data_IF_922354409723
#
_entry.id   IF_922354409723
#
_cell.length_a   1.000
_cell.length_b   1.000
_cell.length_c   1.000
_cell.angle_alpha   90.00
_cell.angle_beta   90.00
_cell.angle_gamma   90.00
#
_symmetry.space_group_name_H-M   'P 1'
#
loop_
_entity.id
_entity.type
_entity.pdbx_description
1 polymer ?
#
# COMPACT_ATOMS: atom_id res chain seq x y z
N UNK A 1 -13.39 -9.61 19.52
CA UNK A 1 -11.05 -9.28 20.13
C UNK A 1 -11.48 -7.95 19.65
N UNK A 2 -9.89 -7.29 19.99
CA UNK A 2 -9.54 -6.33 19.77
C UNK A 2 -8.79 -5.90 19.04
N UNK A 3 -8.58 -5.03 17.92
CA UNK A 3 -7.34 -5.11 17.05
C UNK A 3 -6.75 -3.20 17.18
N UNK A 4 -5.90 -3.48 17.97
CA UNK A 4 -5.49 -2.19 18.75
C UNK A 4 -4.80 -1.30 17.61
N UNK A 5 -3.96 -1.75 16.43
CA UNK A 5 -3.36 -1.12 15.72
C UNK A 5 -3.39 -1.57 14.39
N UNK A 6 -4.71 -0.98 13.39
CA UNK A 6 -4.19 -0.96 12.32
C UNK A 6 -4.46 0.29 11.16
N UNK A 7 -5.24 -0.36 9.94
CA UNK A 7 -4.90 0.95 8.91
C UNK A 7 -6.17 0.16 7.44
N UNK A 8 -7.16 0.53 8.27
CA UNK A 8 -8.23 -0.25 7.36
C UNK A 8 -8.85 0.34 6.09
N UNK A 9 -8.37 1.91 5.84
CA UNK A 9 -8.76 2.09 4.57
C UNK A 9 -7.39 2.13 3.43
N UNK A 10 -6.20 1.98 4.06
CA UNK A 10 -4.86 1.84 3.37
C UNK A 10 -4.98 -0.15 2.68
N UNK A 11 -5.66 -0.65 4.40
CA UNK A 11 -5.71 -2.11 3.72
C UNK A 11 -6.67 -2.62 2.97
N UNK A 12 -8.10 -1.75 3.10
CA UNK A 12 -8.80 -2.40 1.96
C UNK A 12 -8.13 -1.47 0.69
N UNK A 13 -7.65 -0.57 -0.13
CA UNK A 13 -7.26 -0.22 -1.01
C UNK A 13 -6.15 -1.60 -1.28
N UNK A 14 -5.29 -1.71 -0.31
CA UNK A 14 -4.27 -3.04 -1.12
C UNK A 14 -4.91 -4.02 -1.19
N UNK A 15 -6.02 -4.67 -0.86
CA UNK A 15 -6.70 -5.90 -0.99
C UNK A 15 -7.49 -5.80 -1.89
N UNK A 16 -8.09 -4.48 -2.63
CA UNK A 16 -8.72 -4.35 -3.76
C UNK A 16 -7.73 -4.78 -5.28
N UNK A 17 -6.70 -4.54 -4.60
CA UNK A 17 -5.60 -4.74 -6.25
C UNK A 17 -5.37 -6.21 -6.18
N UNK A 18 -4.72 -6.81 -7.28
CA UNK A 18 -4.44 -8.07 -7.10
C UNK A 18 -3.29 -8.82 -6.63
N UNK A 19 -3.99 -10.09 -4.98
CA UNK A 19 -3.48 -10.26 -4.32
C UNK A 19 -2.14 -11.23 -4.56
N UNK A 20 -0.77 -11.60 -4.88
CA UNK A 20 -0.29 -11.89 -4.43
C UNK A 20 0.73 -13.07 -3.59
N UNK A 21 0.63 -12.09 -2.99
CA UNK A 21 1.24 -12.72 -1.11
C UNK A 21 1.24 -13.65 -0.88
N UNK A 22 2.44 -14.30 -0.29
CA UNK A 22 2.68 -15.32 0.51
C UNK A 22 1.34 -16.30 1.63
N UNK A 23 0.46 -15.20 1.92
CA UNK A 23 -0.97 -15.79 3.04
C UNK A 23 -1.80 -16.44 1.50
N UNK A 24 -1.76 -16.21 0.28
CA UNK A 24 -2.63 -16.94 -0.48
C UNK A 24 -1.86 -18.00 -1.55
N UNK A 25 -0.35 -17.60 -1.75
CA UNK A 25 0.12 -18.64 -2.32
C UNK A 25 1.42 -19.08 -1.39
N UNK A 26 1.83 -20.54 -1.86
CA UNK A 26 2.79 -21.30 -1.02
C UNK A 26 4.29 -21.02 -1.62
N UNK A 27 4.08 -20.99 -3.27
CA UNK A 27 5.40 -20.73 -3.75
C UNK A 27 6.06 -19.96 -4.51
N UNK A 28 6.81 -19.35 -5.32
CA UNK A 28 7.26 -18.29 -6.12
C UNK A 28 6.83 -18.65 -7.42
N UNK A 29 6.39 -19.64 -7.79
CA UNK A 29 6.33 -20.30 -8.92
C UNK A 29 4.41 -19.85 -8.87
N UNK A 30 3.92 -20.06 -7.73
CA UNK A 30 2.44 -19.85 -7.73
C UNK A 30 2.29 -18.76 -7.52
N UNK A 31 2.85 -17.66 -7.17
CA UNK A 31 2.95 -15.94 -7.30
C UNK A 31 3.42 -15.32 -8.25
N UNK A 32 3.87 -15.69 -9.34
CA UNK A 32 4.21 -15.42 -10.59
C UNK A 32 2.97 -16.14 -11.87
N UNK A 33 2.41 -17.42 -11.15
CA UNK A 33 1.50 -17.43 -12.14
C UNK A 33 0.48 -17.09 -12.10
N UNK A 34 0.09 -16.83 -10.19
CA UNK A 34 -1.25 -15.93 -9.90
C UNK A 34 -1.23 -14.29 -10.96
N UNK A 35 -0.16 -13.86 -10.75
CA UNK A 35 0.44 -12.58 -11.45
C UNK A 35 0.22 -12.48 -13.03
N UNK A 36 0.35 -13.32 -13.74
CA UNK A 36 0.22 -13.65 -15.35
C UNK A 36 -1.39 -13.81 -15.53
N UNK A 37 -1.90 -15.09 -14.74
CA UNK A 37 -3.06 -15.42 -14.90
C UNK A 37 -4.06 -13.97 -14.66
N UNK A 38 -3.89 -13.34 -13.51
CA UNK A 38 -4.64 -11.90 -13.56
C UNK A 38 -4.69 -10.90 -14.59
N UNK A 39 -3.00 -10.57 -15.21
CA UNK A 39 -2.81 -9.89 -16.29
C UNK A 39 -3.50 -10.01 -17.27
N UNK A 40 -4.03 -11.35 -17.66
CA UNK A 40 -4.58 -12.31 -18.40
C UNK A 40 -5.57 -11.88 -18.94
N UNK A 41 -6.72 -11.27 -18.00
CA UNK A 41 -8.19 -11.05 -17.59
C UNK A 41 -7.94 -9.94 -17.68
N UNK A 42 -7.26 -8.64 -17.29
CA UNK A 42 -7.73 -7.46 -17.41
C UNK A 42 -7.60 -6.72 -19.00
N UNK A 43 -8.41 -5.99 -19.31
CA UNK A 43 -8.67 -5.15 -20.45
C UNK A 43 -7.23 -4.73 -20.90
N UNK A 44 -7.16 -4.44 -22.06
CA UNK A 44 -6.07 -3.92 -22.74
C UNK A 44 -5.95 -2.48 -22.55
N UNK A 45 -5.06 -1.83 -22.16
CA UNK A 45 -4.76 -0.53 -21.27
C UNK A 45 -5.17 -0.09 -20.40
N UNK A 46 -5.76 -0.69 -19.27
CA UNK A 46 -5.92 -0.81 -17.91
C UNK A 46 -4.61 -0.65 -17.01
N UNK A 47 -4.53 0.16 -16.10
CA UNK A 47 -3.80 -0.40 -15.05
C UNK A 47 -3.97 -1.33 -14.20
N UNK A 48 -3.20 -2.52 -13.68
CA UNK A 48 -3.18 -2.98 -13.40
C UNK A 48 -2.11 -3.03 -11.49
N UNK A 49 -2.38 -3.83 -11.02
CA UNK A 49 -2.00 -3.53 -9.52
C UNK A 49 -1.92 -4.67 -8.84
N UNK A 50 -0.71 -5.57 -8.36
CA UNK A 50 -0.43 -6.43 -7.98
C UNK A 50 -0.19 -6.05 -6.19
N UNK A 51 -0.15 -6.76 -4.70
CA UNK A 51 0.14 -6.16 -4.02
C UNK A 51 0.87 -8.22 -3.63
N UNK A 52 1.68 -8.25 -2.58
CA UNK A 52 2.10 -8.56 -1.74
C UNK A 52 3.81 -9.62 -2.51
N UNK A 53 4.28 -8.80 -3.33
CA UNK A 53 5.43 -9.71 -3.75
C UNK A 53 6.39 -9.68 -2.46
N UNK A 54 6.88 -10.93 -2.00
CA UNK A 54 7.89 -11.41 -1.07
C UNK A 54 8.93 -11.47 -1.09
N UNK A 55 9.79 -11.27 -1.47
CA UNK A 55 11.30 -12.21 -1.45
C UNK A 55 11.74 -12.70 0.01
N UNK A 56 11.39 -12.19 0.60
CA UNK A 56 11.37 -12.33 2.57
C UNK A 56 11.09 -14.41 2.46
N UNK A 57 9.57 -14.50 2.34
CA UNK A 57 9.08 -15.48 2.33
C UNK A 57 9.43 -16.20 1.42
N UNK A 58 9.62 -15.87 -0.12
CA UNK A 58 10.06 -16.58 -0.81
C UNK A 58 10.91 -16.37 -1.78
N UNK A 59 12.64 -16.87 -1.61
CA UNK A 59 13.56 -15.80 -1.41
C UNK A 59 14.13 -16.63 -2.36
N UNK A 60 13.42 -17.42 -4.01
CA UNK A 60 13.85 -17.46 -4.99
C UNK A 60 13.00 -16.19 -6.22
N UNK A 61 12.61 -15.22 -5.23
CA UNK A 61 11.91 -14.16 -5.69
C UNK A 61 13.53 -13.26 -5.81
N UNK A 62 13.72 -12.98 -7.31
CA UNK A 62 15.16 -12.33 -7.14
C UNK A 62 14.53 -10.58 -7.36
N UNK A 63 13.54 -10.21 -7.01
CA UNK A 63 12.82 -8.91 -7.84
C UNK A 63 12.49 -9.18 -9.39
N UNK A 64 11.55 -8.43 -9.45
CA UNK A 64 11.29 -8.14 -10.58
C UNK A 64 11.67 -7.17 -11.73
N UNK A 65 12.37 -7.33 -12.70
CA UNK A 65 12.69 -6.62 -13.69
C UNK A 65 11.44 -5.48 -15.06
N UNK A 66 11.93 -4.91 -15.20
CA UNK A 66 10.99 -3.80 -16.24
C UNK A 66 10.56 -5.03 -17.68
N UNK A 67 11.90 -6.05 -18.23
CA UNK A 67 11.59 -6.65 -19.12
C UNK A 67 10.65 -7.76 -18.91
N UNK A 68 10.76 -8.22 -17.91
CA UNK A 68 9.92 -9.13 -17.22
C UNK A 68 8.40 -8.82 -16.84
N UNK A 69 8.14 -7.78 -16.54
CA UNK A 69 7.10 -7.09 -16.60
C UNK A 69 6.36 -6.40 -17.75
N UNK A 70 7.52 -6.51 -18.81
CA UNK A 70 6.56 -5.61 -20.08
C UNK A 70 6.63 -7.26 -21.30
N UNK A 71 7.36 -7.81 -20.69
CA UNK A 71 6.71 -9.44 -21.00
C UNK A 71 5.87 -9.95 -20.51
N UNK A 72 5.24 -9.86 -19.18
CA UNK A 72 3.86 -10.43 -18.60
C UNK A 72 2.90 -9.56 -19.07
N UNK A 73 2.95 -7.79 -18.87
CA UNK A 73 1.72 -6.72 -19.36
C UNK A 73 2.39 -6.11 -20.69
N UNK A 74 2.29 -6.99 -21.81
CA UNK A 74 2.51 -5.96 -22.75
C UNK A 74 1.22 -4.86 -23.35
N UNK A 75 0.50 -4.57 -22.60
CA UNK A 75 -0.32 -3.69 -23.08
C UNK A 75 -1.37 -3.12 -22.37
N UNK A 76 -0.51 -3.23 -21.09
CA UNK A 76 -0.84 -2.97 -19.85
C UNK A 76 -0.24 -2.21 -18.85
N UNK A 77 -0.20 -0.95 -18.59
CA UNK A 77 0.90 -0.67 -17.07
C UNK A 77 0.14 -1.23 -15.96
N UNK A 78 1.44 -1.49 -15.39
CA UNK A 78 1.64 -2.60 -14.26
C UNK A 78 2.43 -2.17 -13.22
N UNK A 79 2.16 -2.39 -11.91
CA UNK A 79 2.68 -1.80 -10.71
C UNK A 79 2.43 -2.98 -9.47
N UNK A 80 3.68 -3.47 -9.31
CA UNK A 80 3.61 -4.66 -8.52
C UNK A 80 4.30 -4.28 -7.00
N UNK A 81 3.42 -4.43 -6.32
CA UNK A 81 4.21 -3.59 -4.43
C UNK A 81 4.52 -4.85 -4.14
N UNK A 82 5.56 -4.59 -3.36
CA UNK A 82 6.30 -5.95 -2.24
C UNK A 82 5.42 -5.46 -1.19
N UNK A 83 4.88 -6.94 -0.47
CA UNK A 83 4.53 -6.91 1.29
C UNK A 83 5.01 -5.88 2.39
N UNK A 84 6.09 -5.13 2.63
CA UNK A 84 6.48 -4.76 2.62
C UNK A 84 6.21 -3.23 2.17
N UNK A 85 5.67 -2.72 1.44
CA UNK A 85 5.28 -1.51 1.06
C UNK A 85 6.24 -0.30 0.60
N UNK A 86 7.62 -0.89 0.45
CA UNK A 86 9.24 -0.02 0.34
C UNK A 86 9.39 -0.41 -0.79
N UNK A 87 8.82 -1.03 -2.12
CA UNK A 87 9.30 -1.39 -2.96
C UNK A 87 8.35 -1.65 -3.87
N UNK A 88 8.26 -1.21 -5.37
CA UNK A 88 7.42 -0.94 -6.40
C UNK A 88 8.34 -1.79 -7.41
N UNK A 89 7.10 -2.57 -8.35
CA UNK A 89 8.11 -2.95 -9.65
C UNK A 89 6.91 -2.53 -10.85
N UNK A 90 7.97 -1.89 -11.82
CA UNK A 90 6.80 -0.97 -13.04
C UNK A 90 6.91 -1.82 -14.11
N UNK A 91 6.60 -1.42 -15.38
CA UNK A 91 6.88 -1.92 -16.21
C UNK A 91 7.22 -0.77 -17.41
N UNK A 92 7.57 -0.52 -18.77
CA UNK A 92 8.03 0.32 -19.13
C UNK A 92 6.49 1.37 -19.68
N UNK A 93 5.04 0.72 -19.72
CA UNK A 93 4.07 1.75 -19.69
C UNK A 93 3.51 2.19 -19.09
N UNK A 94 3.73 2.06 -17.82
CA UNK A 94 3.79 2.37 -16.15
C UNK A 94 4.98 3.52 -15.83
N UNK A 95 5.80 3.67 -16.82
CA UNK A 95 6.81 4.59 -16.64
C UNK A 95 6.14 5.90 -16.96
N UNK A 96 5.86 5.23 -18.51
CA UNK A 96 6.08 6.75 -19.76
C UNK A 96 4.40 7.53 -18.94
N UNK A 97 3.24 6.23 -18.79
CA UNK A 97 2.25 6.76 -17.89
C UNK A 97 2.37 7.97 -17.06
N UNK A 98 3.34 7.51 -16.01
CA UNK A 98 3.53 8.16 -14.62
C UNK A 98 4.32 9.68 -15.44
N UNK A 99 4.82 9.50 -16.58
CA UNK A 99 5.63 10.48 -17.09
C UNK A 99 7.21 11.11 -16.42
N UNK A 100 7.39 9.48 -16.27
CA UNK A 100 9.32 8.88 -15.71
C UNK A 100 9.84 8.61 -17.00
N UNK A 101 10.71 9.15 -16.88
CA UNK A 101 11.76 9.26 -18.16
C UNK A 101 13.10 8.84 -17.66
N UNK A 102 14.19 8.09 -18.59
CA UNK A 102 15.63 7.61 -18.11
C UNK A 102 16.11 9.32 -17.62
N UNK A 103 16.21 10.45 -17.42
CA UNK A 103 16.27 11.61 -16.66
C UNK A 103 15.50 11.70 -15.50
N UNK A 104 14.64 11.34 -15.26
CA UNK A 104 13.53 11.41 -14.48
C UNK A 104 14.48 11.17 -12.78
N UNK A 105 14.19 12.53 -11.99
CA UNK A 105 15.05 11.87 -10.58
C UNK A 105 13.32 12.08 -9.37
N UNK A 106 13.69 11.34 -8.55
CA UNK A 106 12.51 11.53 -7.66
C UNK A 106 12.62 12.97 -6.36
N UNK A 107 12.13 13.21 -6.22
CA UNK A 107 11.89 14.26 -5.30
C UNK A 107 12.73 14.02 -4.49
N UNK A 108 13.21 15.64 -4.05
CA UNK A 108 14.46 15.40 -3.00
C UNK A 108 14.09 14.59 -1.21
N UNK A 109 14.78 13.46 -0.94
CA UNK A 109 14.62 12.86 0.19
C UNK A 109 13.37 11.96 -0.27
N UNK A 110 13.58 11.67 -1.35
CA UNK A 110 11.74 10.84 -1.96
C UNK A 110 11.75 9.88 -1.75
N UNK A 111 13.34 9.04 -2.01
CA UNK A 111 12.86 7.41 -2.53
C UNK A 111 14.14 7.76 -3.65
N UNK A 112 14.00 6.37 -4.68
CA UNK A 112 15.15 5.87 -5.62
C UNK A 112 14.43 5.52 -6.93
N UNK A 113 14.74 6.02 -7.68
CA UNK A 113 14.42 5.23 -9.30
C UNK A 113 15.92 4.42 -9.44
N UNK A 114 15.31 3.04 -9.02
CA UNK A 114 16.94 2.12 -9.69
C UNK A 114 17.42 2.23 -10.86
N UNK A 115 18.76 2.04 -11.21
CA UNK A 115 19.22 2.19 -12.38
C UNK A 115 19.99 0.75 -12.51
N UNK A 116 20.38 0.43 -13.92
CA UNK A 116 21.27 -0.50 -14.04
C UNK A 116 22.32 0.34 -14.11
N UNK A 117 23.27 -0.57 -14.35
CA UNK A 117 24.89 -0.53 -14.47
C UNK A 117 25.27 0.50 -16.07
N UNK A 118 24.35 0.72 -16.69
CA UNK A 118 24.29 1.68 -17.90
C UNK A 118 23.63 2.82 -17.78
N UNK A 119 22.48 2.91 -16.65
CA UNK A 119 21.69 4.44 -16.23
C UNK A 119 20.67 3.88 -16.93
N UNK A 120 20.12 2.96 -17.14
CA UNK A 120 18.57 2.46 -17.58
C UNK A 120 17.85 2.43 -16.44
N UNK A 121 16.81 3.04 -16.24
CA UNK A 121 15.68 2.61 -15.17
C UNK A 121 15.36 1.26 -15.24
N UNK A 122 15.63 0.53 -14.44
CA UNK A 122 15.12 -1.23 -14.35
C UNK A 122 13.64 -1.31 -13.79
N UNK A 123 12.77 -0.32 -13.41
CA UNK A 123 11.36 -0.52 -12.92
C UNK A 123 11.13 -1.13 -11.71
N UNK A 124 12.48 -0.82 -10.97
CA UNK A 124 12.66 -0.84 -9.45
C UNK A 124 12.63 0.63 -8.70
N UNK A 125 11.17 0.92 -8.09
CA UNK A 125 11.16 1.87 -7.30
C UNK A 125 11.31 1.53 -6.18
N UNK A 126 12.10 1.97 -5.14
CA UNK A 126 12.18 2.25 -3.63
C UNK A 126 11.94 3.68 -3.33
N UNK A 127 10.82 3.46 -1.74
CA UNK A 127 10.41 3.51 -1.09
C UNK A 127 8.88 4.90 -1.01
N UNK A 128 8.45 5.11 -0.11
CA UNK A 128 6.77 5.69 -1.00
C UNK A 128 6.69 6.77 -1.30
N UNK A 129 7.62 7.91 -1.49
CA UNK A 129 7.36 9.12 -2.05
C UNK A 129 7.64 9.09 -3.41
N UNK A 130 8.68 7.98 -3.80
CA UNK A 130 9.04 7.88 -4.98
C UNK A 130 7.79 6.73 -6.00
N UNK A 131 7.53 6.46 -5.08
CA UNK A 131 5.69 5.56 -5.72
C UNK A 131 5.03 6.21 -6.37
N UNK A 132 4.48 7.73 -5.41
CA UNK A 132 3.23 8.40 -5.50
C UNK A 132 3.00 8.50 -6.96
N UNK A 133 3.55 8.78 -8.13
CA UNK A 133 3.73 9.30 -9.32
C UNK A 133 2.56 7.83 -9.65
N UNK A 134 3.00 6.48 -9.55
CA UNK A 134 2.18 5.38 -9.78
C UNK A 134 0.95 5.49 -9.31
N UNK A 135 1.10 5.51 -8.34
CA UNK A 135 0.17 5.57 -7.39
C UNK A 135 -1.30 6.27 -7.45
N UNK A 136 -1.26 6.92 -8.11
CA UNK A 136 -2.24 7.80 -8.41
C UNK A 136 -3.51 7.49 -9.31
N UNK A 137 -3.01 6.17 -10.13
CA UNK A 137 -3.44 5.71 -11.17
C UNK A 137 -4.42 4.59 -10.17
N UNK A 138 -4.29 4.11 -9.92
CA UNK A 138 -5.58 3.26 -8.86
C UNK A 138 -6.92 3.81 -8.69
N UNK A 139 -7.70 3.45 -9.04
CA UNK A 139 -9.57 4.07 -8.74
C UNK A 139 -9.27 4.28 -7.43
N UNK A 140 -9.49 5.45 -7.01
CA UNK A 140 -9.86 6.08 -5.77
C UNK A 140 -10.83 6.82 -5.60
N UNK A 141 -12.02 6.67 -6.48
CA UNK A 141 -13.37 7.39 -6.24
C UNK A 141 -14.15 6.84 -5.10
N UNK A 142 -15.10 7.85 -4.47
CA UNK A 142 -15.73 7.44 -3.31
C UNK A 142 -16.17 6.17 -3.57
N UNK A 143 -16.82 5.93 -4.46
CA UNK A 143 -17.40 4.56 -4.45
C UNK A 143 -16.62 3.45 -4.29
N UNK A 144 -15.70 2.98 -4.78
CA UNK A 144 -14.61 2.20 -4.73
C UNK A 144 -13.79 2.31 -3.15
N UNK A 145 -13.55 3.65 -2.75
CA UNK A 145 -13.31 3.79 -1.15
C UNK A 145 -14.31 3.12 -0.19
N UNK A 146 -15.75 3.45 -0.13
CA UNK A 146 -16.54 3.20 0.31
C UNK A 146 -16.60 1.15 0.51
N UNK A 147 -17.25 0.66 -0.82
CA UNK A 147 -16.98 -0.33 -1.57
C UNK A 147 -15.88 -1.07 -0.29
N UNK A 148 -14.89 -0.70 -0.64
CA UNK A 148 -13.12 -0.91 -0.42
C UNK A 148 -13.09 -1.25 1.51
N UNK A 149 -13.87 -0.29 2.20
CA UNK A 149 -13.78 -0.23 3.37
C UNK A 149 -14.26 -0.65 4.24
N UNK A 150 -15.56 -0.98 3.57
CA UNK A 150 -16.78 -1.99 3.82
C UNK A 150 -16.01 -3.57 4.04
N UNK A 151 -15.57 -3.75 3.01
CA UNK A 151 -15.14 -5.51 2.62
C UNK A 151 -14.29 -5.57 3.76
N UNK A 152 -13.39 -4.25 3.92
CA UNK A 152 -12.26 -4.38 5.49
C UNK A 152 -12.98 -4.53 6.75
N UNK A 153 -13.92 -3.94 6.57
CA UNK A 153 -14.71 -4.46 7.86
C UNK A 153 -15.36 -5.58 8.11
N UNK A 154 -16.18 -6.08 6.95
CA UNK A 154 -16.13 -7.85 7.03
C UNK A 154 -15.55 -8.89 7.64
N UNK A 155 -14.25 -8.41 6.68
CA UNK A 155 -13.32 -9.01 7.08
C UNK A 155 -12.73 -9.33 8.73
N UNK A 156 -12.67 -8.21 9.23
CA UNK A 156 -12.44 -7.97 10.78
C UNK A 156 -13.43 -8.87 11.41
N UNK A 157 -15.29 -8.42 11.06
CA UNK A 157 -16.02 -9.04 11.21
C UNK A 157 -16.24 -10.97 11.33
N UNK A 158 -15.46 -11.31 10.13
CA UNK A 158 -15.56 -12.57 9.74
C UNK A 158 -14.90 -13.44 10.52
N UNK A 159 -13.57 -12.92 11.63
CA UNK A 159 -12.76 -13.48 12.20
C UNK A 159 -13.15 -13.02 13.80
N UNK A 160 -14.44 -12.14 14.16
CA UNK A 160 -14.49 -11.89 15.33
C UNK A 160 -13.78 -10.80 15.98
N UNK A 161 -13.29 -9.69 15.02
CA UNK A 161 -12.43 -8.64 15.54
C UNK A 161 -13.87 -7.35 15.17
N UNK A 162 -14.27 -6.71 16.76
CA UNK A 162 -15.28 -6.02 17.07
C UNK A 162 -15.08 -4.44 17.11
N UNK A 163 -13.80 -4.03 17.41
CA UNK A 163 -13.02 -2.60 17.85
C UNK A 163 -11.72 -2.77 17.61
N UNK A 164 -11.35 -1.88 16.84
CA UNK A 164 -10.18 -0.89 16.06
C UNK A 164 -9.62 -0.32 16.24
N UNK A 165 -8.20 0.39 16.47
CA UNK A 165 -7.90 1.35 16.35
C UNK A 165 -7.11 1.94 14.87
N UNK A 166 -7.42 3.03 14.61
CA UNK A 166 -7.14 3.19 13.08
C UNK A 166 -5.93 4.52 13.30
N UNK A 167 -4.55 3.55 12.73
CA UNK A 167 -3.26 4.15 13.57
C UNK A 167 -3.04 5.30 12.27
N UNK A 168 -4.39 6.26 12.13
CA UNK A 168 -3.94 7.39 11.06
C UNK A 168 -5.04 6.66 9.65
N UNK A 169 -5.32 7.97 9.19
CA UNK A 169 -6.39 7.89 7.54
C UNK A 169 -5.57 7.92 6.49
N UNK A 170 -5.55 7.05 5.89
CA UNK A 170 -4.49 6.54 4.28
C UNK A 170 -4.92 8.06 3.86
N UNK A 171 -5.94 8.21 3.47
CA UNK A 171 -7.09 9.46 2.82
C UNK A 171 -6.90 10.67 3.51
N UNK A 172 -6.28 11.34 3.00
CA UNK A 172 -6.31 12.80 4.25
C UNK A 172 -7.29 13.63 3.66
N UNK A 173 -8.58 13.40 3.32
CA UNK A 173 -9.69 14.22 3.05
C UNK A 173 -10.97 13.87 4.41
N UNK A 174 -11.77 14.93 3.90
CA UNK A 174 -13.25 15.06 4.66
C UNK A 174 -14.06 13.60 4.13
N UNK A 175 -14.13 13.34 2.92
CA UNK A 175 -15.02 12.36 2.32
C UNK A 175 -14.73 11.24 2.87
N UNK A 176 -12.86 10.94 3.31
CA UNK A 176 -12.78 9.36 4.02
C UNK A 176 -13.09 9.76 5.74
N UNK A 177 -13.09 10.66 6.34
CA UNK A 177 -13.59 10.70 7.39
C UNK A 177 -15.21 10.57 7.41
N UNK A 178 -15.80 10.74 6.73
CA UNK A 178 -17.72 10.75 6.67
C UNK A 178 -17.77 9.12 6.18
N UNK A 179 -17.20 8.77 5.44
CA UNK A 179 -16.76 7.16 4.98
C UNK A 179 -16.84 6.33 6.15
N UNK A 180 -15.43 6.53 7.07
CA UNK A 180 -15.74 5.75 7.94
C UNK A 180 -17.18 5.97 9.18
N UNK A 181 -17.13 7.56 9.29
CA UNK A 181 -18.20 7.47 10.04
C UNK A 181 -19.88 6.40 9.53
N UNK A 182 -20.07 7.32 8.24
CA UNK A 182 -21.28 5.68 7.63
C UNK A 182 -20.73 4.53 7.95
N UNK A 183 -19.72 3.87 7.83
CA UNK A 183 -19.66 2.42 8.17
C UNK A 183 -20.12 2.08 9.37
N UNK A 184 -20.03 3.12 10.63
CA UNK A 184 -20.65 3.14 11.73
C UNK A 184 -22.59 3.15 11.98
N UNK A 185 -22.54 3.96 11.46
CA UNK A 185 -24.22 3.34 11.17
C UNK A 185 -25.04 2.67 10.78
N UNK A 186 -24.38 1.60 9.89
CA UNK A 186 -25.33 0.30 9.66
C UNK A 186 -25.52 -0.60 10.70
N UNK A 187 -26.55 -1.10 10.75
CA UNK A 187 -27.78 -1.83 11.77
C UNK A 187 -27.07 -3.22 11.45
N UNK A 188 -25.61 -3.84 10.82
CA UNK A 188 -24.45 -4.75 10.86
C UNK A 188 -23.88 -4.74 11.98
N UNK A 189 -23.67 -5.36 12.85
CA UNK A 189 -22.64 -5.78 13.72
C UNK A 189 -21.28 -4.45 13.85
N UNK A 190 -21.88 -3.37 14.70
CA UNK A 190 -20.53 -2.08 14.45
C UNK A 190 -19.43 -2.65 14.85
N UNK A 191 -18.26 -2.72 13.79
CA UNK A 191 -16.86 -2.35 14.39
C UNK A 191 -16.59 -0.97 14.91
N UNK A 192 -16.35 -1.03 16.24
CA UNK A 192 -16.53 0.27 16.85
C UNK A 192 -14.70 0.57 16.95
N UNK A 193 -14.20 2.14 16.44
CA UNK A 193 -13.26 2.42 15.74
C UNK A 193 -12.60 3.40 16.53
N UNK A 194 -11.40 3.36 17.23
CA UNK A 194 -10.97 4.83 18.18
C UNK A 194 -9.92 5.06 16.90
N UNK A 195 -10.33 6.05 16.23
CA UNK A 195 -8.77 6.96 15.37
C UNK A 195 -8.03 7.48 16.19
N UNK A 196 -6.87 7.48 15.54
CA UNK A 196 -5.55 8.59 16.10
C UNK A 196 -4.96 9.50 14.97
N UNK A 197 -5.39 10.30 14.99
CA UNK A 197 -4.27 10.80 13.71
C UNK A 197 -3.15 11.19 13.48
N UNK A 198 -2.22 11.53 12.56
CA UNK A 198 -1.35 11.69 12.14
C UNK A 198 -0.78 12.93 12.64
N UNK A 199 0.08 12.79 13.72
CA UNK A 199 0.72 14.39 14.22
C UNK A 199 0.64 15.33 12.53
N UNK A 200 1.39 15.43 11.82
CA UNK A 200 1.51 15.93 10.20
C UNK A 200 0.40 16.40 10.07
N UNK A 201 -0.35 16.00 10.16
CA UNK A 201 -2.21 16.16 9.66
C UNK A 201 -3.05 16.78 10.40
N UNK A 202 -2.16 16.72 12.02
CA UNK A 202 -3.33 17.62 13.07
C UNK A 202 -3.92 18.99 11.97
N UNK A 203 -2.31 19.74 12.19
CA UNK A 203 -2.29 20.81 11.55
C UNK A 203 -2.62 21.29 10.27
N UNK A 204 -3.20 20.50 9.91
CA UNK A 204 -4.00 20.70 8.36
C UNK A 204 -5.51 21.17 8.55
N UNK A 205 -5.79 22.53 8.02
CA UNK A 205 -7.11 22.46 8.47
C UNK A 205 -8.12 22.06 7.77
N UNK A 206 -8.09 21.12 7.34
CA UNK A 206 -8.94 20.36 5.94
C UNK A 206 -9.62 18.98 7.08
N UNK A 207 -9.33 18.58 8.34
CA UNK A 207 -10.19 17.67 8.78
C UNK A 207 -10.77 18.18 9.89
N UNK A 208 -12.34 17.93 9.46
CA UNK A 208 -14.16 18.21 9.74
C UNK A 208 -13.59 17.54 11.33
N UNK A 209 -14.54 18.61 12.61
CA UNK A 209 -14.80 18.41 13.45
C UNK A 209 -15.28 16.64 13.81
N UNK A 210 -14.37 15.92 14.11
CA UNK A 210 -14.87 14.37 14.47
C UNK A 210 -16.20 14.67 15.31
N UNK A 211 -17.35 14.16 14.66
CA UNK A 211 -18.46 13.77 15.61
C UNK A 211 -17.71 12.42 16.31
N UNK A 212 -17.96 12.24 17.58
CA UNK A 212 -17.09 11.16 18.13
C UNK A 212 -19.04 10.35 18.76
N UNK A 213 -18.97 9.64 18.86
CA UNK A 213 -19.89 8.66 19.60
C UNK A 213 -19.34 7.75 19.62
N UNK A 214 -20.41 6.85 20.43
CA UNK A 214 -20.08 5.46 21.07
C UNK A 214 -19.74 4.42 20.60
N UNK A 215 -18.93 4.40 19.24
CA UNK A 215 -18.59 3.65 17.93
C UNK A 215 -17.51 3.99 17.30
N UNK A 216 -17.42 5.68 16.90
CA UNK A 216 -16.44 5.74 16.22
C UNK A 216 -16.03 7.32 17.24
N UNK A 217 -14.72 7.79 17.14
CA UNK A 217 -14.01 8.81 17.18
C UNK A 217 -13.04 9.03 17.47
N UNK A 218 -12.46 10.06 17.64
CA UNK A 218 -10.37 10.04 17.64
C UNK A 218 -10.13 10.18 18.65
N UNK A 219 -9.56 9.04 19.28
CA UNK A 219 -8.93 8.75 20.57
C UNK A 219 -7.50 9.62 20.43
N UNK A 220 -7.12 9.80 19.92
CA UNK A 220 -5.55 10.76 20.04
C UNK A 220 -4.60 10.58 18.70
N UNK A 221 -3.40 11.13 19.40
CA UNK A 221 -2.59 11.01 18.19
C UNK A 221 -1.66 9.84 17.90
N UNK A 222 -1.45 9.83 16.58
CA UNK A 222 0.03 8.82 16.17
C UNK A 222 0.96 9.66 15.87
N UNK A 223 1.90 9.19 16.85
CA UNK A 223 3.09 9.58 16.51
C UNK A 223 4.04 8.97 15.74
N UNK A 224 4.91 9.04 15.31
CA UNK A 224 6.34 8.58 14.65
C UNK A 224 7.47 8.76 14.92
N UNK A 225 8.30 8.15 15.62
CA UNK A 225 10.06 8.56 15.73
C UNK A 225 10.96 8.34 15.25
N UNK A 226 11.02 6.49 15.00
CA UNK A 226 11.80 6.36 13.99
C UNK A 226 11.22 5.58 12.54
N UNK A 227 12.10 4.39 11.98
CA UNK A 227 11.55 4.15 11.10
C UNK A 227 11.23 2.19 10.98
N UNK A 228 11.65 1.64 10.33
CA UNK A 228 11.33 -0.06 10.23
C UNK A 228 13.00 -0.65 10.42
N UNK A 229 13.03 -1.82 11.22
CA UNK A 229 14.29 -2.85 11.06
C UNK A 229 14.16 -3.57 10.26
N UNK A 230 12.87 -3.47 8.72
CA UNK A 230 13.20 -4.26 7.82
C UNK A 230 13.65 -3.63 6.69
N UNK A 231 13.79 -2.38 6.80
CA UNK A 231 14.79 -1.71 5.98
C UNK A 231 15.63 -0.95 6.35
N UNK A 232 16.53 -0.84 7.65
CA UNK A 232 17.36 -0.57 8.07
C UNK A 232 17.25 1.12 8.53
N UNK A 233 16.62 1.21 9.05
CA UNK A 233 15.82 2.98 9.29
C UNK A 233 14.94 2.89 10.99
N UNK A 234 14.85 2.28 11.85
CA UNK A 234 14.71 1.69 13.04
C UNK A 234 15.85 2.97 13.75
N UNK A 235 15.88 3.39 14.56
CA UNK A 235 16.58 4.19 15.34
C UNK A 235 17.25 3.21 16.63
N UNK A 236 18.26 2.88 16.69
CA UNK A 236 18.99 1.28 17.17
C UNK A 236 20.20 2.88 18.19
N UNK A 237 20.62 1.89 19.72
CA UNK A 237 21.80 2.24 20.27
C UNK A 237 22.65 1.97 20.02
N UNK A 238 23.20 1.10 18.91
CA UNK A 238 23.96 0.51 18.43
C UNK A 238 23.64 0.50 16.94
N UNK A 239 24.98 0.24 15.77
CA UNK A 239 24.55 0.06 14.67
C UNK A 239 24.07 -1.19 14.04
N UNK A 240 22.93 -1.33 13.02
CA UNK A 240 22.87 -2.49 12.38
C UNK A 240 24.34 -2.98 12.47
N UNK A 241 23.32 -4.50 12.45
CA UNK A 241 24.34 -5.86 11.99
C UNK A 241 24.70 -5.78 10.78
N UNK A 242 26.29 -5.76 9.78
CA UNK A 242 26.24 -5.83 8.67
C UNK A 242 25.63 -6.83 8.00
N UNK A 243 24.05 -6.86 7.36
CA UNK A 243 23.54 -7.81 6.51
C UNK A 243 23.32 -7.71 5.29
N UNK A 244 22.68 -7.90 3.95
CA UNK A 244 22.39 -7.55 2.90
C UNK A 244 21.09 -6.96 2.96
N UNK A 245 20.07 -6.35 3.74
CA UNK A 245 18.96 -5.50 4.25
C UNK A 245 19.88 -4.32 5.08
N UNK A 246 20.46 -4.10 5.42
CA UNK A 246 21.24 -3.40 6.42
C UNK A 246 22.65 -2.68 6.13
N UNK A 247 23.32 -3.12 4.98
CA UNK A 247 24.66 -2.89 4.37
C UNK A 247 24.72 -1.92 3.18
#
# INVERSE_FOLDING_TARGET
FIEPHTHPDLCAQMYSWIDISGFSHQTSVEVMDALRKSVSQVPKGEWIFAFGYDPVIFRELTGLTREELDRISPENPIAVMTQSMHTLFVNSLALSEAGIDESSEPARFGGEYVRDETGRLTGKIEESPAMRPFLRFFDDSLETRSYNLSRQYDRYKSVGITTIGSAGLFFRDIETVALYQNETKADRLRIRNAVYLRHMDIDKHNLPAFSSNNVFGVSGVKLWYDGSPYTGTMLLDQPYLNNELTS
#
